data_IF_855201787576
#
_entry.id   IF_855201787576
#
_cell.length_a   1.000
_cell.length_b   1.000
_cell.length_c   1.000
_cell.angle_alpha   90.00
_cell.angle_beta   90.00
_cell.angle_gamma   90.00
#
_symmetry.space_group_name_H-M   'P 1'
#
loop_
_entity.id
_entity.type
_entity.pdbx_description
1 polymer ?
#
# COMPACT_ATOMS: atom_id res chain seq x y z
N UNK A 1 32.00 10.71 58.90
CA UNK A 1 31.56 12.13 58.60
C UNK A 1 30.90 12.54 57.17
N UNK A 2 29.34 12.70 57.61
CA UNK A 2 28.77 12.50 56.33
C UNK A 2 28.40 14.24 55.73
N UNK A 3 28.74 14.31 54.88
CA UNK A 3 28.48 15.89 54.00
C UNK A 3 26.94 15.51 53.25
N UNK A 4 25.78 16.22 54.46
CA UNK A 4 24.71 16.66 54.13
C UNK A 4 24.74 17.76 52.77
N UNK A 5 23.72 16.87 51.69
CA UNK A 5 23.30 17.87 51.13
C UNK A 5 22.59 19.57 51.13
N UNK A 6 22.84 20.20 50.82
CA UNK A 6 21.91 21.27 51.33
C UNK A 6 20.87 21.36 50.33
N UNK A 7 19.45 21.77 51.62
CA UNK A 7 18.29 21.87 51.23
C UNK A 7 18.17 22.78 49.45
N UNK A 8 18.70 23.45 49.04
CA UNK A 8 18.61 24.13 48.07
C UNK A 8 19.12 23.24 46.74
N UNK A 9 20.38 22.82 47.11
CA UNK A 9 21.00 21.93 45.88
C UNK A 9 20.32 20.55 45.55
N UNK A 10 19.28 19.93 46.23
CA UNK A 10 18.44 19.23 45.93
C UNK A 10 17.29 19.78 45.49
N UNK A 11 17.04 20.79 45.51
CA UNK A 11 16.24 21.56 44.31
C UNK A 11 16.40 21.91 43.61
N UNK A 12 17.30 22.21 43.07
CA UNK A 12 18.46 22.81 41.53
C UNK A 12 18.42 21.32 41.22
N UNK A 13 19.00 20.37 41.54
CA UNK A 13 18.88 19.52 41.03
C UNK A 13 17.62 18.73 40.63
N UNK A 14 16.97 18.38 41.50
CA UNK A 14 15.21 18.12 40.97
C UNK A 14 14.76 18.38 39.84
N UNK A 15 15.32 20.30 39.96
CA UNK A 15 14.80 20.84 38.62
C UNK A 15 15.12 20.51 37.13
N UNK A 16 16.61 20.83 37.54
CA UNK A 16 17.25 20.17 36.18
C UNK A 16 16.74 18.76 35.75
N UNK A 17 16.91 17.83 36.63
CA UNK A 17 16.21 16.29 36.23
C UNK A 17 14.99 16.63 35.40
N UNK A 18 13.93 17.36 36.35
CA UNK A 18 12.22 17.56 35.14
C UNK A 18 12.53 18.32 34.25
N UNK A 19 13.74 19.04 33.56
CA UNK A 19 13.86 19.79 32.34
C UNK A 19 14.19 18.55 31.51
N UNK A 20 15.17 17.45 31.91
CA UNK A 20 16.13 16.60 31.34
C UNK A 20 15.25 15.47 30.86
N UNK A 21 14.45 15.13 31.85
CA UNK A 21 12.54 14.50 31.39
C UNK A 21 11.95 14.50 30.46
N UNK A 22 11.08 15.58 30.69
CA UNK A 22 10.87 16.38 29.78
C UNK A 22 10.98 16.64 28.21
N UNK A 23 12.00 16.95 28.25
CA UNK A 23 12.90 16.54 26.68
C UNK A 23 12.67 14.82 26.36
N UNK A 24 13.25 14.41 26.98
CA UNK A 24 13.75 12.76 26.69
C UNK A 24 12.22 12.36 26.40
N UNK A 25 11.01 12.75 27.31
CA UNK A 25 9.93 11.83 26.87
C UNK A 25 9.43 12.79 25.80
N UNK A 26 9.49 13.39 25.42
CA UNK A 26 8.80 14.53 23.92
C UNK A 26 9.59 13.96 22.42
N UNK A 27 11.24 13.53 22.89
CA UNK A 27 11.72 12.59 21.84
C UNK A 27 10.60 11.00 21.70
N UNK A 28 10.78 10.59 22.73
CA UNK A 28 10.16 9.33 22.85
C UNK A 28 8.98 9.15 22.07
N UNK A 29 7.97 10.02 22.36
CA UNK A 29 6.39 10.03 21.42
C UNK A 29 6.50 10.49 20.12
N UNK A 30 7.27 11.73 19.63
CA UNK A 30 8.07 11.27 18.37
C UNK A 30 8.36 10.44 17.85
N UNK A 31 9.34 9.47 17.98
CA UNK A 31 9.98 8.58 17.54
C UNK A 31 8.63 7.35 17.87
N UNK A 32 8.39 7.18 18.96
CA UNK A 32 6.69 5.96 18.81
C UNK A 32 5.47 6.73 17.73
N UNK A 33 5.52 7.44 17.67
CA UNK A 33 4.20 8.05 16.50
C UNK A 33 4.95 7.72 14.80
N UNK A 34 6.03 7.67 14.98
CA UNK A 34 6.65 7.77 13.58
C UNK A 34 6.88 6.37 13.08
N UNK A 35 7.24 5.38 14.26
CA UNK A 35 7.05 3.95 14.04
C UNK A 35 5.43 3.07 13.33
N UNK A 36 4.89 3.54 13.75
CA UNK A 36 2.83 3.36 13.66
C UNK A 36 3.19 3.77 12.20
N UNK A 37 3.20 5.18 11.70
CA UNK A 37 3.08 5.48 10.13
C UNK A 37 4.14 4.60 9.25
N UNK A 38 5.47 4.30 9.49
CA UNK A 38 6.09 3.92 8.88
C UNK A 38 5.68 2.23 8.86
N UNK A 39 5.40 1.65 9.86
CA UNK A 39 4.44 0.25 9.72
C UNK A 39 3.60 0.05 8.37
N UNK A 40 2.35 1.05 8.86
CA UNK A 40 1.30 1.82 7.82
C UNK A 40 1.69 1.54 6.57
N UNK A 41 2.59 2.22 6.13
CA UNK A 41 3.25 2.80 4.78
C UNK A 41 4.04 1.42 4.40
N UNK A 42 4.64 0.37 5.26
CA UNK A 42 5.02 -0.54 4.58
C UNK A 42 3.81 -1.67 4.22
N UNK A 43 2.77 -1.74 5.11
CA UNK A 43 1.69 -2.87 4.28
C UNK A 43 1.29 -2.45 3.55
N UNK A 44 0.96 -1.11 3.07
CA UNK A 44 0.16 -0.29 1.86
C UNK A 44 1.26 -0.97 0.76
N UNK A 45 2.67 -0.33 1.12
CA UNK A 45 3.27 -0.93 -0.26
C UNK A 45 3.53 -2.16 -0.40
N UNK A 46 3.88 -2.97 0.50
CA UNK A 46 4.00 -4.75 0.42
C UNK A 46 2.34 -5.05 -0.42
N UNK A 47 1.36 -4.83 0.03
CA UNK A 47 0.11 -5.32 -0.85
C UNK A 47 -0.30 -4.53 -2.21
N UNK A 48 0.51 -2.93 -2.34
CA UNK A 48 -0.03 -2.87 -4.19
C UNK A 48 1.28 -3.26 -4.46
N UNK A 49 2.42 -3.22 -4.07
CA UNK A 49 3.43 -4.15 -4.90
C UNK A 49 3.27 -5.40 -5.42
N UNK A 50 2.90 -6.41 -4.15
CA UNK A 50 2.28 -7.66 -4.69
C UNK A 50 1.11 -7.69 -5.95
N UNK A 51 0.18 -7.03 -5.52
CA UNK A 51 -0.70 -7.06 -6.59
C UNK A 51 -0.65 -6.86 -7.79
N UNK A 52 0.43 -5.37 -8.19
CA UNK A 52 0.84 -4.72 -9.12
C UNK A 52 1.74 -5.98 -9.97
N UNK A 53 2.84 -6.36 -9.05
CA UNK A 53 3.99 -7.73 -9.97
C UNK A 53 2.99 -8.66 -10.02
N UNK A 54 2.07 -8.99 -9.54
CA UNK A 54 1.43 -10.01 -9.98
C UNK A 54 0.43 -10.21 -11.27
N UNK A 55 0.07 -9.07 -11.56
CA UNK A 55 -1.00 -8.57 -12.83
C UNK A 55 0.32 -8.06 -14.06
N UNK A 56 1.42 -7.36 -13.83
CA UNK A 56 2.39 -7.54 -14.89
C UNK A 56 2.57 -8.80 -15.00
N UNK A 57 2.82 -9.65 -13.97
CA UNK A 57 3.73 -11.04 -14.53
C UNK A 57 2.45 -11.95 -15.35
N UNK A 58 1.08 -11.66 -15.33
CA UNK A 58 -0.16 -12.41 -15.81
C UNK A 58 -0.15 -11.56 -17.08
N UNK A 59 0.07 -10.12 -17.31
CA UNK A 59 -0.13 -9.41 -18.41
C UNK A 59 1.35 -10.01 -19.69
N UNK A 60 2.04 -9.50 -19.30
CA UNK A 60 3.89 -10.25 -19.54
C UNK A 60 3.43 -11.60 -20.51
N UNK A 61 3.00 -12.62 -19.81
CA UNK A 61 2.95 -13.51 -20.55
C UNK A 61 1.70 -13.93 -21.14
N UNK A 62 0.69 -13.28 -21.05
CA UNK A 62 -0.12 -13.24 -21.81
C UNK A 62 -0.52 -13.69 -22.91
N UNK A 63 -1.58 -14.71 -23.68
CA UNK A 63 -1.66 -14.79 -25.29
C UNK A 63 -2.86 -13.47 -25.46
N UNK A 64 -3.74 -13.43 -25.12
CA UNK A 64 -5.03 -12.38 -24.75
C UNK A 64 -5.11 -11.59 -24.05
N UNK A 65 -5.63 -10.24 -23.97
CA UNK A 65 -5.93 -9.42 -22.78
C UNK A 65 -7.26 -8.76 -23.16
N UNK A 66 -8.31 -8.88 -22.09
CA UNK A 66 -9.41 -7.73 -22.43
C UNK A 66 -9.79 -7.17 -21.14
N UNK A 67 -9.57 -5.73 -21.23
CA UNK A 67 -10.33 -5.15 -20.32
C UNK A 67 -11.63 -4.84 -20.32
N UNK A 68 -12.61 -4.80 -19.31
CA UNK A 68 -14.08 -4.48 -18.92
C UNK A 68 -14.02 -3.26 -18.29
N UNK A 69 -14.46 -2.05 -19.21
CA UNK A 69 -14.25 -0.90 -18.24
C UNK A 69 -15.34 -0.49 -17.89
N UNK A 70 -16.34 -1.02 -16.73
CA UNK A 70 -17.01 -0.98 -16.25
C UNK A 70 -16.47 -0.14 -14.86
N UNK A 71 -16.95 1.02 -14.95
CA UNK A 71 -16.93 2.06 -13.94
C UNK A 71 -17.36 1.27 -12.81
N UNK A 72 -18.15 0.51 -12.52
CA UNK A 72 -18.65 0.13 -11.02
C UNK A 72 -17.97 -1.34 -10.83
N UNK A 73 -16.95 -1.42 -11.55
CA UNK A 73 -16.33 -2.95 -11.53
C UNK A 73 -14.95 -3.43 -12.59
N UNK A 74 -13.81 -2.41 -12.31
CA UNK A 74 -13.41 -2.69 -13.61
C UNK A 74 -12.29 -3.92 -13.59
N UNK A 75 -12.23 -4.72 -14.70
CA UNK A 75 -11.34 -6.11 -14.45
C UNK A 75 -10.70 -6.01 -15.63
N UNK A 76 -10.02 -7.24 -15.29
CA UNK A 76 -8.61 -7.56 -16.71
C UNK A 76 -9.05 -8.79 -16.59
N UNK A 77 -9.16 -9.50 -18.08
CA UNK A 77 -9.49 -11.30 -18.05
C UNK A 77 -8.42 -10.91 -18.62
N UNK A 78 -7.27 -11.84 -18.68
CA UNK A 78 -5.98 -12.12 -19.21
C UNK A 78 -5.84 -13.99 -19.27
N UNK A 79 -5.79 -13.87 -20.71
CA UNK A 79 -5.91 -15.21 -21.30
C UNK A 79 -4.41 -15.92 -21.51
N UNK A 80 -3.83 -16.80 -20.89
CA UNK A 80 -2.65 -17.49 -21.03
C UNK A 80 -2.45 -18.47 -22.32
N UNK A 81 -1.15 -18.95 -22.68
CA UNK A 81 -0.78 -19.59 -23.43
C UNK A 81 -2.01 -20.90 -23.66
N UNK A 82 -1.90 -21.64 -22.64
CA UNK A 82 -2.52 -23.05 -21.94
C UNK A 82 -4.14 -22.97 -22.26
N UNK A 83 -4.37 -21.70 -22.34
CA UNK A 83 -6.18 -21.25 -23.02
C UNK A 83 -7.02 -21.12 -21.15
N UNK A 84 -5.69 -20.96 -20.23
CA UNK A 84 -6.61 -20.85 -19.01
C UNK A 84 -6.39 -19.18 -18.90
N UNK A 85 -7.70 -19.07 -18.27
CA UNK A 85 -8.26 -17.45 -18.22
C UNK A 85 -7.79 -17.18 -16.84
N UNK A 86 -7.56 -15.90 -16.11
CA UNK A 86 -7.65 -15.28 -14.81
C UNK A 86 -8.23 -14.22 -15.40
N UNK A 87 -9.07 -14.07 -14.34
CA UNK A 87 -9.71 -12.37 -14.29
C UNK A 87 -9.39 -11.47 -12.89
N UNK A 88 -8.60 -10.48 -13.18
CA UNK A 88 -8.40 -9.95 -12.32
C UNK A 88 -10.06 -8.67 -12.19
N UNK A 89 -10.39 -8.70 -10.45
CA UNK A 89 -11.53 -7.65 -10.46
C UNK A 89 -10.94 -6.65 -9.55
N UNK A 90 -11.66 -5.57 -9.05
CA UNK A 90 -11.65 -4.12 -8.18
C UNK A 90 -13.14 -3.99 -7.92
N UNK A 91 -13.20 -4.31 -6.79
CA UNK A 91 -14.46 -4.14 -6.46
C UNK A 91 -14.89 -2.94 -5.65
N UNK A 92 -13.85 -1.56 -5.93
CA UNK A 92 -13.67 -0.66 -5.16
C UNK A 92 -13.12 -0.64 -3.43
N UNK A 93 -13.03 -2.00 -2.96
CA UNK A 93 -12.70 -2.18 -1.88
C UNK A 93 -11.48 -3.41 -2.12
N UNK A 94 -11.41 -3.83 -2.52
CA UNK A 94 -10.14 -4.92 -3.15
C UNK A 94 -10.09 -5.40 -4.24
N UNK A 95 -8.98 -5.83 -4.81
CA UNK A 95 -8.11 -6.51 -5.58
C UNK A 95 -8.65 -7.91 -5.59
N UNK A 96 -9.23 -8.46 -6.47
CA UNK A 96 -9.40 -10.31 -6.46
C UNK A 96 -8.81 -10.87 -8.06
N UNK A 97 -8.44 -11.79 -8.04
CA UNK A 97 -8.16 -12.74 -8.82
C UNK A 97 -9.05 -14.08 -8.81
N UNK A 98 -9.85 -14.32 -10.05
CA UNK A 98 -10.91 -15.42 -9.57
C UNK A 98 -11.73 -15.45 -8.49
N UNK A 99 -11.92 -14.45 -8.11
CA UNK A 99 -13.02 -14.17 -6.72
C UNK A 99 -11.81 -14.88 -5.22
N UNK A 100 -10.92 -14.40 -5.65
CA UNK A 100 -9.70 -14.75 -4.29
C UNK A 100 -8.98 -12.97 -3.95
N UNK A 101 -9.01 -12.61 -3.31
CA UNK A 101 -8.80 -11.30 -2.48
C UNK A 101 -7.40 -11.73 -2.91
N UNK A 102 -6.42 -10.44 -3.26
CA UNK A 102 -4.96 -10.46 -3.29
C UNK A 102 -4.41 -9.45 -2.44
N UNK A 103 -5.34 -8.52 -1.84
CA UNK A 103 -4.86 -7.73 -0.91
C UNK A 103 -5.33 -8.05 0.09
N UNK A 104 -5.10 -8.04 1.47
CA UNK A 104 -5.65 -8.23 2.71
C UNK A 104 -6.46 -6.75 3.00
N UNK A 105 -7.43 -7.68 4.30
CA UNK A 105 -8.25 -6.99 4.63
C UNK A 105 -7.85 -5.73 5.53
N UNK A 106 -6.71 -5.54 5.76
CA UNK A 106 -6.10 -4.07 6.28
C UNK A 106 -6.01 -2.90 5.88
N UNK A 107 -6.00 -3.13 4.36
CA UNK A 107 -6.16 -2.57 3.32
C UNK A 107 -7.26 -2.31 2.31
N UNK A 108 -7.15 -0.95 1.81
CA UNK A 108 -9.12 -0.28 1.03
C UNK A 108 -7.80 0.10 -0.71
N UNK A 109 -8.66 -0.91 -1.77
CA UNK A 109 -8.05 -0.53 -3.06
C UNK A 109 -9.30 0.58 -3.19
N UNK A 110 -8.52 1.81 -4.31
CA UNK A 110 -9.20 2.75 -4.25
C UNK A 110 -9.08 3.27 -5.70
N UNK A 111 -10.47 3.67 -6.93
CA UNK A 111 -9.85 4.45 -7.88
C UNK A 111 -9.17 3.01 -9.27
N UNK A 112 -9.54 2.18 -9.29
CA UNK A 112 -8.79 1.11 -9.97
C UNK A 112 -9.21 1.47 -11.50
N UNK A 113 -8.34 1.55 -12.46
CA UNK A 113 -8.25 1.72 -14.04
C UNK A 113 -7.42 0.84 -14.62
N UNK A 114 -8.69 0.54 -15.33
CA UNK A 114 -7.49 -0.82 -16.99
C UNK A 114 -7.46 -0.27 -17.44
N UNK A 115 -6.79 -0.28 -18.55
CA UNK A 115 -6.95 0.10 -20.16
C UNK A 115 -6.06 -1.18 -20.73
N UNK A 116 -6.97 -1.57 -21.78
CA UNK A 116 -6.41 -2.32 -22.88
C UNK A 116 -6.35 -1.76 -24.08
N UNK A 117 -5.13 -1.50 -24.98
CA UNK A 117 -5.07 -0.87 -26.12
C UNK A 117 -4.25 -1.89 -27.02
N UNK A 118 -5.36 -2.85 -28.14
CA UNK A 118 -5.37 -3.79 -29.03
C UNK A 118 -5.45 -2.71 -30.04
N UNK A 119 -4.08 -2.56 -30.59
CA UNK A 119 -4.47 -1.72 -32.45
C UNK A 119 -3.97 -3.11 -33.53
N UNK A 120 -4.70 -3.35 -34.66
CA UNK A 120 -3.84 -4.11 -35.44
C UNK A 120 -2.73 -3.85 -35.82
N UNK A 121 -1.83 -4.49 -35.44
CA UNK A 121 0.00 -4.44 -35.98
C UNK A 121 0.61 -4.21 -35.38
N UNK A 122 0.19 -3.46 -34.05
CA UNK A 122 1.18 -3.33 -32.67
C UNK A 122 0.72 -4.41 -31.56
N UNK A 123 1.71 -4.55 -31.03
CA UNK A 123 1.60 -5.67 -29.80
C UNK A 123 0.61 -5.19 -28.58
N UNK A 124 -0.65 -5.65 -28.03
CA UNK A 124 -1.64 -5.24 -27.07
C UNK A 124 -0.37 -4.75 -25.92
N UNK A 125 -1.25 -3.26 -25.36
CA UNK A 125 -0.82 -2.45 -24.14
C UNK A 125 -1.69 -2.40 -23.13
N UNK A 126 -1.64 -2.92 -21.76
CA UNK A 126 -2.31 -2.87 -20.67
C UNK A 126 -1.77 -2.30 -19.49
N UNK A 127 -2.31 -1.01 -19.25
CA UNK A 127 -2.39 0.02 -18.23
C UNK A 127 -2.98 -0.12 -17.01
N UNK A 128 -2.40 -0.71 -15.85
CA UNK A 128 -2.82 -0.87 -14.69
C UNK A 128 -2.91 0.31 -13.65
N UNK A 129 -3.86 0.72 -13.21
CA UNK A 129 -3.74 1.94 -12.19
C UNK A 129 -4.74 1.89 -10.90
N UNK A 130 -4.43 1.62 -9.70
CA UNK A 130 -5.32 1.84 -8.23
C UNK A 130 -4.26 2.61 -7.49
N UNK A 131 -5.17 3.17 -6.50
CA UNK A 131 -4.70 3.17 -5.39
C UNK A 131 -5.09 2.22 -4.18
N UNK A 132 -4.10 2.49 -3.05
CA UNK A 132 -4.14 1.25 -2.06
C UNK A 132 -3.92 2.55 -0.76
N UNK A 133 -4.92 2.07 0.31
CA UNK A 133 -5.21 3.07 1.76
C UNK A 133 -5.12 1.91 2.83
N UNK A 134 -4.84 2.71 3.64
CA UNK A 134 -4.85 1.67 5.46
C UNK A 134 -6.33 1.81 5.18
N UNK A 135 -7.12 0.73 5.77
CA UNK A 135 -8.63 0.54 6.27
C UNK A 135 -8.87 1.18 7.35
N UNK A 136 -10.16 1.78 7.57
CA UNK A 136 -10.18 2.67 8.75
C UNK A 136 -10.38 2.03 9.66
N UNK A 137 -10.69 0.92 9.71
CA UNK A 137 -11.06 0.24 11.29
C UNK A 137 -9.41 -0.24 11.93
N UNK A 138 -8.11 0.41 11.47
CA UNK A 138 -6.83 0.39 12.13
C UNK A 138 -7.18 1.15 12.90
N UNK A 139 -7.19 1.45 14.39
CA UNK A 139 -7.26 2.58 15.18
C UNK A 139 -5.97 3.74 15.33
N UNK A 140 -5.76 4.12 13.38
CA UNK A 140 -5.28 4.73 13.74
C UNK A 140 -5.47 6.37 13.71
N UNK A 141 -4.93 7.54 14.16
CA UNK A 141 -5.05 8.74 13.74
C UNK A 141 -5.23 8.82 12.08
N UNK A 142 -5.93 10.20 12.22
CA UNK A 142 -6.45 10.57 11.33
C UNK A 142 -5.20 11.11 10.32
N UNK A 143 -4.10 11.55 10.88
CA UNK A 143 -2.73 11.61 10.90
C UNK A 143 -1.72 10.59 10.15
N UNK A 144 -2.42 9.41 10.45
CA UNK A 144 -1.10 8.39 10.48
C UNK A 144 -1.76 7.50 9.02
N UNK A 145 -2.79 7.93 8.38
CA UNK A 145 -3.39 6.77 7.23
C UNK A 145 -2.50 7.21 6.24
N UNK A 146 -1.69 6.42 5.90
CA UNK A 146 -1.17 5.80 4.54
C UNK A 146 -1.65 5.52 3.34
N UNK A 147 -1.69 6.31 2.07
CA UNK A 147 -2.16 5.81 1.09
C UNK A 147 -1.10 6.02 -0.12
N UNK A 148 -0.56 5.14 -1.04
CA UNK A 148 0.31 4.94 -2.46
C UNK A 148 -0.87 4.80 -3.61
N UNK A 149 -0.02 5.36 -4.34
CA UNK A 149 -0.90 5.28 -6.02
C UNK A 149 0.13 4.62 -6.60
N UNK A 150 -0.77 3.38 -7.35
CA UNK A 150 0.53 2.28 -8.32
C UNK A 150 -0.44 2.62 -9.49
N UNK A 151 0.62 2.61 -10.33
CA UNK A 151 0.69 2.48 -11.91
C UNK A 151 1.68 1.88 -12.83
N UNK A 152 1.52 1.20 -13.76
CA UNK A 152 2.38 0.70 -14.30
C UNK A 152 1.57 0.57 -15.90
N UNK A 153 2.28 0.60 -17.06
CA UNK A 153 2.21 -0.15 -18.39
C UNK A 153 2.81 -1.25 -18.83
N UNK A 154 2.33 -2.19 -19.43
CA UNK A 154 2.85 -3.51 -19.42
C UNK A 154 2.90 -3.64 -21.30
N UNK A 155 3.61 -4.22 -22.20
CA UNK A 155 3.33 -4.88 -23.64
C UNK A 155 3.11 -6.14 -23.45
N UNK A 156 2.23 -6.70 -24.06
CA UNK A 156 1.89 -8.60 -24.11
C UNK A 156 2.92 -8.49 -25.08
N UNK A 157 3.79 -9.76 -24.33
CA UNK A 157 4.76 -10.16 -25.45
C UNK A 157 4.42 -11.38 -26.33
N UNK A 158 3.22 -12.01 -25.84
CA UNK A 158 3.00 -13.79 -26.61
C UNK A 158 1.85 -14.03 -27.70
N UNK A 159 2.05 -12.25 -28.10
CA UNK A 159 0.62 -11.96 -29.31
C UNK A 159 0.84 -12.38 -30.38
N UNK A 160 0.21 -13.43 -31.06
CA UNK A 160 0.25 -13.66 -32.41
C UNK A 160 -1.00 -13.82 -33.04
#
# INVERSE_FOLDING_TARGET
KYFGFTLIEVLVFISMLIVILSISFSFFLITFNGSSKSGALKEVKQNGEFALSLMEKFALSAKKVECSVDPASPSLTVTMLDGTSTVFSCDGVKISSNSSSLTDSNVVVSGCVFTCTANPGTPAMVGIGYTVEMFDNVSLRTNEKAGLSFSTKVIVRNQK
#
